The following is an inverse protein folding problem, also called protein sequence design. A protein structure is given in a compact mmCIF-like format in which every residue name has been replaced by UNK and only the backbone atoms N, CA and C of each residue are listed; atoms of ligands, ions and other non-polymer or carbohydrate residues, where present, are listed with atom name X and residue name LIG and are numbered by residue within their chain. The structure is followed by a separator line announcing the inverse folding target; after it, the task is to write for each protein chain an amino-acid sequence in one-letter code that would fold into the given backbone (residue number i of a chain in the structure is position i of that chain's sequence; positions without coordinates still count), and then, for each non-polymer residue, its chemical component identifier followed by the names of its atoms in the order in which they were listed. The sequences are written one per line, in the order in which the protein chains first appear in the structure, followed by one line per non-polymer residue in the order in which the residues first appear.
data_IF_006126505296
#
_entry.id   IF_006126505296
#
_cell.length_a   1.000
_cell.length_b   1.000
_cell.length_c   1.000
_cell.angle_alpha   90.00
_cell.angle_beta   90.00
_cell.angle_gamma   90.00
#
_symmetry.space_group_name_H-M   'P 1'
#
loop_
_entity.id
_entity.type
_entity.pdbx_description
1 polymer ?
#
# COMPACT_ATOMS: atom_id res chain seq x y z
N UNK A 1 44.01 29.80 40.24
CA UNK A 1 44.02 30.01 38.73
C UNK A 1 43.51 28.61 38.35
N UNK A 2 43.57 27.39 38.57
CA UNK A 2 43.26 26.10 37.70
C UNK A 2 42.10 26.16 38.24
N UNK A 3 41.44 26.60 38.98
CA UNK A 3 39.68 26.35 39.18
C UNK A 3 38.69 26.27 38.58
N UNK A 4 39.19 27.97 38.08
CA UNK A 4 38.27 28.93 36.81
C UNK A 4 38.41 28.12 35.25
N UNK A 5 39.61 27.43 35.16
CA UNK A 5 39.73 26.76 34.19
C UNK A 5 38.81 25.52 34.01
N UNK A 6 38.74 24.67 34.87
CA UNK A 6 37.92 23.70 35.15
C UNK A 6 36.06 23.88 35.26
N UNK A 7 35.62 25.25 35.49
CA UNK A 7 34.62 26.02 36.02
C UNK A 7 33.94 26.08 34.54
N UNK A 8 34.96 26.62 33.56
CA UNK A 8 34.91 27.21 31.83
C UNK A 8 35.06 26.21 31.28
N UNK A 9 35.46 25.28 31.47
CA UNK A 9 35.36 23.39 31.18
C UNK A 9 34.16 22.95 31.36
N UNK A 10 34.01 22.46 32.69
CA UNK A 10 31.78 22.45 32.85
C UNK A 10 31.03 23.11 32.58
N UNK A 11 31.16 24.71 32.17
CA UNK A 11 29.98 24.82 31.11
C UNK A 11 30.05 25.02 30.16
N UNK A 12 31.05 24.43 29.51
CA UNK A 12 31.62 24.32 27.89
C UNK A 12 30.42 22.69 27.78
N UNK A 13 30.43 21.96 28.78
CA UNK A 13 29.82 20.68 28.10
C UNK A 13 28.64 20.43 28.82
N UNK A 14 27.97 21.32 29.50
CA UNK A 14 26.18 21.69 29.48
C UNK A 14 25.45 22.31 28.24
N UNK A 15 26.69 23.21 27.87
CA UNK A 15 25.97 23.41 26.30
C UNK A 15 25.86 22.21 25.08
N UNK A 16 26.01 21.00 25.38
CA UNK A 16 25.66 20.09 24.70
C UNK A 16 24.64 18.74 25.32
N UNK A 17 23.74 19.62 25.47
CA UNK A 17 22.15 19.44 26.16
C UNK A 17 21.54 19.90 25.29
N UNK A 18 20.73 18.92 24.20
CA UNK A 18 19.23 18.79 23.65
C UNK A 18 19.43 19.88 22.36
N UNK A 19 20.14 19.45 21.31
CA UNK A 19 19.45 19.77 19.85
C UNK A 19 18.46 18.61 19.37
N UNK A 20 16.71 19.13 19.77
CA UNK A 20 15.58 18.50 19.44
C UNK A 20 14.89 19.13 18.44
N UNK A 21 15.68 19.23 17.06
CA UNK A 21 15.32 19.30 16.13
C UNK A 21 16.01 19.05 14.65
N UNK A 22 15.70 17.80 14.81
CA UNK A 22 15.72 16.72 14.15
C UNK A 22 13.89 17.09 13.71
N UNK A 23 13.42 17.86 12.53
CA UNK A 23 11.86 17.75 12.20
C UNK A 23 11.17 16.10 12.24
N UNK A 24 11.13 15.78 12.84
CA UNK A 24 10.13 14.19 12.99
C UNK A 24 8.72 14.94 12.48
N UNK A 25 8.37 13.48 11.44
CA UNK A 25 7.93 13.64 10.35
C UNK A 25 6.79 12.60 11.29
N UNK A 26 5.64 12.77 11.35
CA UNK A 26 4.67 11.94 11.60
C UNK A 26 3.76 11.67 10.55
N UNK A 27 3.14 10.52 10.34
CA UNK A 27 2.14 10.33 9.32
C UNK A 27 0.83 10.37 9.80
N UNK A 28 0.18 11.04 9.00
CA UNK A 28 -1.44 11.33 9.11
C UNK A 28 -2.48 10.28 8.77
N UNK A 29 -1.47 9.32 8.33
CA UNK A 29 -2.68 8.13 8.57
C UNK A 29 -2.36 6.95 9.41
N UNK A 30 -1.22 7.08 10.45
CA UNK A 30 -1.10 6.10 11.13
C UNK A 30 -0.68 6.83 12.54
N UNK A 31 0.04 6.66 13.89
CA UNK A 31 0.42 7.27 14.89
C UNK A 31 2.31 6.98 14.48
N UNK A 32 2.78 7.13 13.66
CA UNK A 32 3.73 6.96 13.27
C UNK A 32 4.90 7.85 12.96
N UNK A 33 6.10 7.67 13.62
CA UNK A 33 6.80 9.03 13.80
C UNK A 33 8.28 8.13 13.12
N UNK A 34 8.78 9.28 11.76
CA UNK A 34 10.11 9.11 11.38
C UNK A 34 10.64 10.22 11.60
N UNK A 35 12.64 9.75 11.41
CA UNK A 35 13.51 10.89 11.89
C UNK A 35 14.16 11.68 10.15
N UNK A 36 13.63 11.20 9.43
CA UNK A 36 13.97 11.48 8.24
C UNK A 36 12.95 11.90 6.86
N UNK A 37 13.20 12.72 5.89
CA UNK A 37 12.11 12.61 4.70
C UNK A 37 12.05 11.20 4.28
N UNK A 38 13.05 11.00 4.01
CA UNK A 38 13.33 9.55 3.05
C UNK A 38 12.65 8.21 3.63
N UNK A 39 12.55 8.42 5.05
CA UNK A 39 11.99 7.42 5.42
C UNK A 39 10.43 7.36 5.65
N UNK A 40 10.11 8.75 5.64
CA UNK A 40 8.61 9.62 5.61
C UNK A 40 8.07 9.40 4.36
N UNK A 41 8.69 9.30 3.21
CA UNK A 41 7.82 9.24 2.04
C UNK A 41 8.43 7.69 1.42
N UNK A 42 8.95 7.16 2.55
CA UNK A 42 8.66 5.50 1.93
C UNK A 42 7.74 4.98 2.48
N UNK A 43 7.36 5.63 3.44
CA UNK A 43 5.84 4.84 4.73
C UNK A 43 5.25 5.70 3.84
N UNK A 44 4.91 6.43 3.36
CA UNK A 44 3.75 7.25 2.71
C UNK A 44 3.15 6.05 1.52
N UNK A 45 4.65 5.68 0.60
CA UNK A 45 4.03 4.41 -0.38
C UNK A 45 3.61 3.18 0.22
N UNK A 46 3.70 2.87 1.95
CA UNK A 46 2.46 1.57 2.49
C UNK A 46 1.39 1.76 2.61
N UNK A 47 1.00 3.27 2.86
CA UNK A 47 -0.62 3.93 2.59
C UNK A 47 -1.10 3.83 1.43
N UNK A 48 -0.37 3.86 0.23
CA UNK A 48 -0.56 4.03 -0.95
C UNK A 48 -1.42 2.71 -1.32
N UNK A 49 -2.81 2.93 -1.74
CA UNK A 49 -3.38 1.59 -2.13
C UNK A 49 -3.76 1.79 -3.66
N UNK A 50 -3.64 0.32 -4.15
CA UNK A 50 -3.78 0.65 -5.83
C UNK A 50 -5.31 -0.12 -6.17
N UNK A 51 -6.32 0.69 -6.32
CA UNK A 51 -7.58 1.09 -6.76
C UNK A 51 -7.89 0.38 -7.81
N UNK A 52 -8.77 -0.80 -7.85
CA UNK A 52 -9.10 -1.11 -8.94
C UNK A 52 -10.11 -0.43 -9.77
N UNK A 53 -9.57 -0.05 -11.47
CA UNK A 53 -10.37 0.51 -12.26
C UNK A 53 -11.37 0.47 -12.82
N UNK A 54 -12.00 -1.31 -12.66
CA UNK A 54 -13.04 -1.80 -13.40
C UNK A 54 -14.28 -0.68 -13.19
N UNK A 55 -15.24 -1.07 -14.01
CA UNK A 55 -16.34 -0.74 -13.81
C UNK A 55 -17.25 -0.60 -12.63
N UNK A 56 -18.25 -0.07 -11.51
CA UNK A 56 -18.47 -0.17 -10.43
C UNK A 56 -17.80 -0.85 -9.72
N UNK A 57 -16.69 -1.41 -9.50
CA UNK A 57 -15.27 -2.29 -8.52
C UNK A 57 -14.83 -1.22 -7.71
N UNK A 58 -15.08 -1.06 -6.31
CA UNK A 58 -14.55 -0.18 -5.42
C UNK A 58 -13.29 -0.98 -4.56
N UNK A 59 -13.07 -2.08 -5.17
CA UNK A 59 -11.81 -2.94 -4.21
C UNK A 59 -10.33 -2.07 -4.49
N UNK A 60 -9.61 -2.15 -3.73
CA UNK A 60 -8.11 -1.34 -3.08
C UNK A 60 -7.35 -2.58 -2.48
N UNK A 61 -5.80 -2.52 -3.01
CA UNK A 61 -4.96 -3.58 -2.72
C UNK A 61 -4.11 -2.98 -2.04
N UNK A 62 -2.94 -3.12 -0.91
CA UNK A 62 -1.67 -2.77 -0.15
C UNK A 62 -0.47 -2.82 -1.79
N UNK A 63 -0.88 -4.16 -2.46
CA UNK A 63 0.16 -4.14 -3.37
C UNK A 63 -0.46 -4.29 -4.67
N UNK A 64 0.41 -3.97 -5.86
CA UNK A 64 -0.09 -4.25 -7.20
C UNK A 64 -0.23 -5.63 -7.82
N UNK A 65 0.71 -6.59 -7.12
CA UNK A 65 0.64 -7.84 -7.33
C UNK A 65 -1.07 -8.53 -7.31
N UNK A 66 -1.43 -8.10 -6.12
CA UNK A 66 -2.67 -8.11 -5.38
C UNK A 66 -3.70 -7.78 -6.69
N UNK A 67 -3.73 -6.81 -6.84
CA UNK A 67 -4.70 -5.84 -7.44
C UNK A 67 -4.39 -6.68 -9.08
N UNK A 68 -3.38 -7.20 -9.49
CA UNK A 68 -3.06 -7.79 -11.13
C UNK A 68 -3.80 -8.68 -10.68
N UNK A 69 -4.12 -9.73 -9.83
CA UNK A 69 -4.67 -10.97 -9.40
C UNK A 69 -5.83 -11.08 -9.50
N UNK A 70 -6.51 -10.13 -8.78
CA UNK A 70 -7.76 -9.07 -8.58
C UNK A 70 -8.17 -9.28 -9.90
N UNK A 71 -7.75 -8.00 -10.92
CA UNK A 71 -8.30 -7.52 -11.93
C UNK A 71 -8.68 -8.93 -12.94
N UNK A 72 -7.84 -9.45 -12.99
CA UNK A 72 -8.30 -11.03 -13.57
C UNK A 72 -9.28 -11.78 -13.30
N UNK A 73 -10.16 -11.40 -12.17
CA UNK A 73 -11.62 -11.88 -12.17
C UNK A 73 -12.45 -11.09 -12.68
N UNK A 74 -12.28 -10.10 -13.06
CA UNK A 74 -13.00 -9.37 -14.17
C UNK A 74 -13.15 -9.48 -15.37
N UNK A 75 -11.74 -10.17 -16.21
CA UNK A 75 -11.54 -10.49 -17.52
C UNK A 75 -12.40 -11.80 -17.54
N UNK A 76 -13.46 -12.03 -17.89
CA UNK A 76 -14.00 -13.49 -18.15
C UNK A 76 -13.68 -13.31 -19.66
N UNK A 77 -13.06 -14.68 -19.80
CA UNK A 77 -12.60 -15.17 -21.04
C UNK A 77 -12.80 -15.97 -22.02
N UNK A 78 -14.14 -16.64 -21.22
CA UNK A 78 -15.01 -17.70 -21.51
C UNK A 78 -16.51 -17.78 -21.95
N UNK A 79 -16.91 -17.46 -23.01
CA UNK A 79 -18.61 -16.89 -23.26
C UNK A 79 -19.13 -18.25 -23.46
N UNK A 80 -20.06 -18.49 -22.84
CA UNK A 80 -20.96 -19.77 -23.73
C UNK A 80 -21.99 -19.16 -24.58
N UNK A 81 -22.48 -19.98 -25.86
CA UNK A 81 -23.24 -19.79 -26.74
C UNK A 81 -24.09 -18.69 -26.37
N UNK A 82 -24.71 -19.53 -25.10
CA UNK A 82 -26.26 -18.86 -24.26
C UNK A 82 -25.90 -17.18 -23.68
N UNK A 83 -24.83 -16.60 -24.11
CA UNK A 83 -24.36 -15.06 -23.94
C UNK A 83 -23.87 -15.04 -22.32
N UNK A 84 -23.93 -16.12 -21.42
CA UNK A 84 -23.09 -15.77 -20.17
C UNK A 84 -21.82 -16.24 -19.98
N UNK A 85 -21.28 -15.55 -19.57
CA UNK A 85 -19.41 -15.17 -19.44
C UNK A 85 -18.89 -15.72 -17.83
N UNK A 86 -17.48 -16.20 -18.47
CA UNK A 86 -16.91 -16.59 -17.34
C UNK A 86 -15.40 -16.71 -16.99
N UNK A 87 -15.04 -16.29 -16.00
CA UNK A 87 -14.10 -16.11 -15.49
C UNK A 87 -12.86 -16.89 -15.67
N UNK A 88 -13.37 -18.79 -15.57
CA UNK A 88 -12.73 -19.73 -15.49
C UNK A 88 -13.15 -20.82 -16.51
N UNK A 89 -12.22 -21.58 -17.64
CA UNK A 89 -12.83 -22.19 -18.48
C UNK A 89 -13.82 -23.92 -17.26
N UNK A 90 -13.35 -24.37 -16.56
CA UNK A 90 -13.62 -25.13 -15.84
C UNK A 90 -15.11 -24.69 -15.86
N UNK A 91 -15.14 -23.88 -14.90
CA UNK A 91 -16.50 -23.46 -14.41
C UNK A 91 -17.60 -22.90 -15.79
N UNK A 92 -17.35 -22.69 -16.65
CA UNK A 92 -17.83 -22.39 -18.43
C UNK A 92 -18.33 -24.19 -18.33
N UNK A 93 -17.09 -24.91 -18.57
CA UNK A 93 -17.68 -26.41 -18.41
C UNK A 93 -18.30 -27.18 -17.94
N UNK A 94 -18.82 -26.82 -16.49
CA UNK A 94 -19.73 -27.09 -15.94
C UNK A 94 -21.07 -26.66 -16.10
N UNK A 95 -20.90 -25.46 -16.54
CA UNK A 95 -22.30 -24.31 -16.94
C UNK A 95 -22.85 -25.33 -18.47
N UNK A 96 -21.92 -25.65 -19.24
CA UNK A 96 -22.15 -25.79 -20.52
C UNK A 96 -22.80 -27.30 -20.15
N UNK A 97 -23.10 -28.16 -19.16
CA UNK A 97 -23.40 -29.47 -19.14
C UNK A 97 -25.00 -29.27 -19.02
N UNK A 98 -24.90 -28.07 -18.19
CA UNK A 98 -26.53 -28.29 -17.69
C UNK A 98 -27.34 -26.77 -18.30
N UNK A 99 -26.25 -26.38 -19.63
CA UNK A 99 -26.74 -25.20 -20.67
C UNK A 99 -26.79 -26.02 -21.58
N UNK A 100 -28.39 -25.69 -21.87
CA UNK A 100 -28.85 -26.49 -23.69
C UNK A 100 -27.77 -25.36 -24.55
N UNK A 101 -27.04 -25.38 -25.29
CA UNK A 101 -26.29 -24.35 -25.81
C UNK A 101 -26.56 -24.10 -27.08
N UNK A 102 -28.10 -23.60 -27.45
CA UNK A 102 -28.69 -23.70 -28.45
C UNK A 102 -29.60 -22.18 -28.59
N UNK A 103 -28.92 -21.29 -28.46
CA UNK A 103 -30.25 -20.06 -28.57
C UNK A 103 -29.01 -19.30 -29.76
N UNK A 104 -29.31 -19.39 -31.04
CA UNK A 104 -29.12 -18.18 -31.93
C UNK A 104 -27.62 -18.63 -32.75
#
# INVERSE_FOLDING_TARGET
MAYIIWFNLLLCIASVQNIPVGQKYECRHCNTTMQTDKEYSKHLETHKKYNCTWPKCKKAYLRICDLQRHYKTHQFKYQCGCGNLFSRRDTLRIHQRRCDGSSR
#
